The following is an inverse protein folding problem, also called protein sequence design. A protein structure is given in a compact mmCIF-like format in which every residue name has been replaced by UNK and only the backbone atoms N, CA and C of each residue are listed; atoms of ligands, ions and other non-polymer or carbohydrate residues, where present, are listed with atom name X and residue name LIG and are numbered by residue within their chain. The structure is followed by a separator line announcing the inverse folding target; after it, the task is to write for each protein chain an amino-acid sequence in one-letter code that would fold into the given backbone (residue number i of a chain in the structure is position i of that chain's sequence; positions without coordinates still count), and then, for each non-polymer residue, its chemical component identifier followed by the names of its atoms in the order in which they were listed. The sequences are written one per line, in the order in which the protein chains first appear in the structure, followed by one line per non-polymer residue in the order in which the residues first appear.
data_IF_045830339770
#
_entry.id   IF_045830339770
#
_cell.length_a   1.000
_cell.length_b   1.000
_cell.length_c   1.000
_cell.angle_alpha   90.00
_cell.angle_beta   90.00
_cell.angle_gamma   90.00
#
_symmetry.space_group_name_H-M   'P 1'
#
loop_
_entity.id
_entity.type
_entity.pdbx_description
1 polymer ?
#
# COMPACT_ATOMS: atom_id res chain seq x y z
N UNK A 1 39.18 3.67 6.35
CA UNK A 1 37.94 4.10 7.52
C UNK A 1 36.88 5.20 6.60
N UNK A 2 36.05 4.29 6.41
CA UNK A 2 34.68 5.01 5.53
C UNK A 2 34.48 6.27 6.77
N UNK A 3 34.51 7.35 6.33
CA UNK A 3 33.50 8.51 7.11
C UNK A 3 32.15 7.94 7.27
N UNK A 4 31.77 7.74 8.05
CA UNK A 4 30.54 7.92 8.56
C UNK A 4 29.84 8.84 7.93
N UNK A 5 28.51 9.39 7.44
CA UNK A 5 28.34 10.63 7.20
C UNK A 5 27.71 11.34 8.13
N UNK A 6 28.05 11.10 9.34
CA UNK A 6 27.65 11.71 10.97
C UNK A 6 28.68 13.19 10.84
N UNK A 7 29.54 12.93 10.30
CA UNK A 7 30.07 14.51 10.01
C UNK A 7 29.94 15.71 9.68
N UNK A 8 28.96 15.23 8.61
CA UNK A 8 28.20 16.45 7.49
C UNK A 8 26.70 16.79 7.90
N UNK A 9 26.25 18.18 8.04
CA UNK A 9 24.96 18.17 7.80
C UNK A 9 24.08 18.53 9.06
N UNK A 10 22.88 18.66 8.55
CA UNK A 10 21.77 18.72 9.92
C UNK A 10 21.54 17.42 10.45
N UNK A 11 21.52 17.41 11.83
CA UNK A 11 21.18 16.01 12.42
C UNK A 11 19.86 15.61 12.20
N UNK A 12 19.38 16.40 11.75
CA UNK A 12 17.52 15.77 11.31
C UNK A 12 17.02 14.63 11.74
N UNK A 13 17.22 14.46 13.54
CA UNK A 13 16.30 13.53 14.44
C UNK A 13 15.03 13.63 13.69
N UNK A 14 14.34 12.01 14.20
CA UNK A 14 12.95 11.82 13.67
C UNK A 14 11.58 13.30 13.93
N UNK A 15 12.34 13.90 15.14
CA UNK A 15 10.86 14.79 15.43
C UNK A 15 11.50 16.02 14.81
N UNK A 16 12.19 16.17 13.89
CA UNK A 16 12.38 17.85 13.58
C UNK A 16 12.41 17.24 12.42
N UNK A 17 12.09 18.83 11.69
CA UNK A 17 11.59 19.24 10.03
C UNK A 17 10.55 18.69 9.85
N UNK A 18 10.30 18.73 8.31
CA UNK A 18 8.71 18.76 7.87
C UNK A 18 8.81 17.61 7.70
N UNK A 19 7.46 17.00 8.19
CA UNK A 19 7.30 15.52 8.20
C UNK A 19 6.58 15.07 7.11
N UNK A 20 7.32 14.74 5.96
CA UNK A 20 7.20 13.93 4.73
C UNK A 20 7.69 12.45 4.40
N UNK A 21 6.90 11.80 3.62
CA UNK A 21 7.48 10.43 3.97
C UNK A 21 8.79 10.19 3.96
N UNK A 22 9.75 8.91 4.74
CA UNK A 22 11.13 8.96 4.94
C UNK A 22 11.95 10.12 5.13
N UNK A 23 11.63 11.55 4.95
CA UNK A 23 12.05 12.40 4.91
C UNK A 23 12.32 12.64 3.44
N UNK A 24 12.04 12.54 2.79
CA UNK A 24 12.19 12.56 1.18
C UNK A 24 11.89 13.96 0.75
N UNK A 25 12.33 14.28 -0.17
CA UNK A 25 12.29 16.10 -0.76
C UNK A 25 10.74 15.87 -0.90
N UNK A 26 10.50 17.10 -0.72
CA UNK A 26 8.61 17.39 -1.60
C UNK A 26 8.37 18.25 -2.57
N UNK A 27 7.73 17.42 -3.35
CA UNK A 27 7.51 18.30 -4.70
C UNK A 27 6.30 19.01 -4.93
N UNK A 28 6.13 19.84 -5.26
CA UNK A 28 4.52 20.71 -5.25
C UNK A 28 4.42 20.47 -6.46
N UNK A 29 4.74 20.68 -7.56
CA UNK A 29 4.08 20.85 -8.72
C UNK A 29 4.67 19.70 -9.78
N UNK A 30 3.51 18.74 -9.62
CA UNK A 30 3.46 17.42 -10.29
C UNK A 30 3.76 17.10 -11.63
N UNK A 31 3.68 18.53 -12.54
CA UNK A 31 4.19 18.22 -13.57
C UNK A 31 6.05 18.22 -13.98
N UNK A 32 6.47 18.38 -12.41
CA UNK A 32 8.52 18.25 -11.98
C UNK A 32 8.44 17.20 -11.72
N UNK A 33 7.47 15.95 -11.07
CA UNK A 33 8.23 14.78 -10.62
C UNK A 33 9.56 14.24 -11.48
N UNK A 34 10.68 13.62 -10.99
CA UNK A 34 11.83 12.98 -11.54
C UNK A 34 12.25 12.47 -10.07
N UNK A 35 11.96 11.01 -10.76
CA UNK A 35 12.06 9.84 -9.27
C UNK A 35 11.45 8.35 -9.66
N UNK A 36 12.43 7.40 -8.92
CA UNK A 36 11.75 6.31 -9.61
C UNK A 36 10.61 5.62 -8.98
N UNK A 37 10.16 6.37 -7.27
CA UNK A 37 9.09 5.83 -6.44
C UNK A 37 8.54 7.54 -6.52
N UNK A 38 7.31 8.08 -5.87
CA UNK A 38 6.45 8.93 -5.84
C UNK A 38 5.66 8.50 -4.48
N UNK A 39 5.81 9.42 -3.70
CA UNK A 39 4.88 9.35 -2.34
C UNK A 39 3.12 10.47 -2.52
N UNK A 40 2.34 9.98 -2.36
CA UNK A 40 0.81 10.55 -2.53
C UNK A 40 -0.26 9.87 -1.79
N UNK A 41 -0.61 10.90 -0.82
CA UNK A 41 -1.84 10.64 0.30
C UNK A 41 -2.68 11.18 -0.22
N UNK A 42 -4.00 10.18 -0.04
CA UNK A 42 -5.16 10.03 -0.12
C UNK A 42 -6.07 9.86 1.32
N UNK A 43 -6.10 11.34 1.64
CA UNK A 43 -6.65 11.37 3.09
C UNK A 43 -8.56 11.09 3.16
N UNK A 44 -8.97 10.12 2.74
CA UNK A 44 -10.11 9.95 2.34
C UNK A 44 -10.98 8.53 3.15
N UNK A 45 -12.17 8.93 4.26
CA UNK A 45 -12.81 7.93 4.82
C UNK A 45 -14.14 7.74 4.87
N UNK A 46 -14.50 8.59 3.68
CA UNK A 46 -16.37 8.35 3.67
C UNK A 46 -17.00 7.05 2.87
N UNK A 47 -16.24 6.44 2.50
CA UNK A 47 -16.69 4.92 2.34
C UNK A 47 -16.14 4.04 3.40
N UNK A 48 -16.42 4.32 4.30
CA UNK A 48 -16.09 3.26 5.68
C UNK A 48 -17.59 3.25 5.97
N UNK A 49 -17.53 1.57 6.73
CA UNK A 49 -18.92 1.46 7.00
C UNK A 49 -19.04 1.38 8.33
N UNK A 50 -17.87 1.64 9.21
CA UNK A 50 -18.09 1.66 10.81
C UNK A 50 -17.28 2.63 11.36
N UNK A 51 -15.73 2.48 11.55
CA UNK A 51 -15.01 3.33 12.63
C UNK A 51 -14.37 4.29 10.96
N UNK A 52 -15.07 5.60 11.23
CA UNK A 52 -13.56 6.46 10.43
C UNK A 52 -12.68 6.93 11.30
N UNK A 53 -11.66 7.15 10.83
CA UNK A 53 -10.51 7.73 11.22
C UNK A 53 -9.28 7.40 10.26
N UNK A 54 -9.10 6.96 8.86
CA UNK A 54 -8.07 6.33 8.08
C UNK A 54 -8.37 7.46 7.56
N UNK A 55 -8.82 8.42 7.49
CA UNK A 55 -8.61 9.77 7.08
C UNK A 55 -7.21 10.38 7.06
N UNK A 56 -6.62 10.12 8.73
CA UNK A 56 -5.63 10.51 9.12
C UNK A 56 -4.22 9.59 8.80
N UNK A 57 -4.40 8.98 8.57
CA UNK A 57 -3.78 7.43 8.18
C UNK A 57 -2.37 8.32 7.39
N UNK A 58 -2.64 9.00 6.24
CA UNK A 58 -1.81 9.36 5.62
C UNK A 58 -0.52 10.32 6.44
N UNK A 59 -0.95 10.95 7.66
CA UNK A 59 -0.25 12.07 8.00
C UNK A 59 0.95 11.13 9.19
N UNK A 60 0.04 10.07 9.88
CA UNK A 60 0.20 9.35 11.05
C UNK A 60 1.59 8.32 10.52
N UNK A 61 1.64 7.77 9.03
CA UNK A 61 2.34 7.04 8.20
C UNK A 61 3.33 7.71 7.89
N UNK A 62 3.38 9.42 7.20
CA UNK A 62 4.38 10.32 7.07
C UNK A 62 5.46 10.03 8.06
N UNK A 63 4.87 10.93 9.66
CA UNK A 63 5.27 10.98 11.17
C UNK A 63 6.13 9.73 11.42
N UNK A 64 5.38 8.65 11.54
CA UNK A 64 6.25 7.45 12.00
C UNK A 64 6.95 6.82 10.87
N UNK A 65 7.14 7.09 9.89
CA UNK A 65 8.49 7.10 8.78
C UNK A 65 9.51 7.87 8.93
N UNK A 66 9.40 9.07 9.82
CA UNK A 66 10.53 9.60 9.83
C UNK A 66 11.90 8.61 10.88
N UNK A 67 11.40 8.23 11.82
CA UNK A 67 12.00 6.67 12.37
C UNK A 67 12.78 6.06 11.53
N UNK A 68 12.36 6.06 10.37
CA UNK A 68 13.38 5.49 9.48
C UNK A 68 13.76 5.83 8.15
N UNK A 69 14.19 7.22 8.43
CA UNK A 69 14.92 8.44 7.86
C UNK A 69 16.90 7.95 8.01
N UNK A 70 16.94 7.06 8.61
CA UNK A 70 18.04 6.88 9.30
C UNK A 70 19.19 6.06 8.10
N UNK A 71 20.11 7.36 7.69
CA UNK A 71 20.65 6.15 6.48
C UNK A 71 21.22 7.05 5.56
N UNK A 72 22.29 7.93 5.76
CA UNK A 72 22.55 8.58 4.40
C UNK A 72 23.30 8.18 3.41
N UNK A 73 23.74 6.91 3.76
CA UNK A 73 23.89 6.27 2.43
C UNK A 73 23.15 4.68 2.12
N UNK A 74 22.35 5.00 2.28
CA UNK A 74 21.37 3.78 2.34
C UNK A 74 21.00 2.86 3.90
N UNK A 75 20.02 1.87 3.57
CA UNK A 75 19.30 1.15 4.66
C UNK A 75 19.88 -0.31 4.72
N UNK A 76 21.26 -0.39 5.30
CA UNK A 76 21.69 -1.78 5.51
C UNK A 76 20.84 -2.78 6.28
N UNK A 77 20.23 -4.12 5.45
CA UNK A 77 19.90 -4.71 6.24
C UNK A 77 20.50 -6.15 6.40
N UNK A 78 21.06 -6.77 7.59
CA UNK A 78 21.33 -7.63 8.15
C UNK A 78 21.18 -9.04 7.47
N UNK A 79 19.51 -9.02 7.42
CA UNK A 79 19.71 -10.52 7.22
C UNK A 79 19.56 -10.63 5.50
N UNK A 80 19.40 -9.44 4.54
CA UNK A 80 19.24 -10.15 3.09
C UNK A 80 20.81 -9.35 2.76
N UNK A 81 21.92 -8.95 4.05
CA UNK A 81 22.84 -8.68 3.33
C UNK A 81 22.91 -7.60 2.51
N UNK A 82 22.58 -6.40 2.46
CA UNK A 82 21.80 -6.09 0.99
C UNK A 82 21.64 -4.03 2.07
N UNK A 83 22.17 -3.46 1.30
CA UNK A 83 22.16 -1.73 1.23
C UNK A 83 20.79 -1.16 0.34
N UNK A 84 19.57 -1.06 0.70
CA UNK A 84 18.11 -1.13 0.36
C UNK A 84 18.24 0.49 0.00
N UNK A 85 17.55 0.94 -0.75
CA UNK A 85 17.28 2.88 -0.56
C UNK A 85 18.85 3.43 -0.73
N UNK A 86 20.24 3.04 -1.64
CA UNK A 86 21.21 3.85 -1.49
C UNK A 86 21.20 5.01 -2.38
N UNK A 87 20.81 6.49 -1.93
CA UNK A 87 20.54 7.56 -2.41
C UNK A 87 21.13 7.96 -3.49
N UNK A 88 22.67 7.73 -3.72
CA UNK A 88 23.26 7.38 -5.04
C UNK A 88 22.61 6.49 -6.36
N UNK A 89 21.78 5.97 -6.24
CA UNK A 89 21.01 4.58 -7.24
C UNK A 89 19.51 5.28 -7.13
N UNK A 90 19.14 5.22 -6.21
CA UNK A 90 17.37 5.77 -5.82
C UNK A 90 17.18 7.04 -6.06
N UNK A 91 15.96 7.68 -6.27
CA UNK A 91 14.88 9.02 -6.16
C UNK A 91 13.81 8.63 -5.49
N UNK A 92 13.15 9.32 -4.09
CA UNK A 92 12.20 8.98 -4.05
C UNK A 92 11.86 10.49 -3.86
N UNK A 93 10.32 11.02 -3.89
CA UNK A 93 9.61 11.82 -4.13
C UNK A 93 8.29 11.67 -2.95
N UNK A 94 8.18 12.72 -1.76
CA UNK A 94 6.57 12.86 -1.30
C UNK A 94 6.19 14.60 -2.34
N UNK A 95 5.01 14.25 -2.81
CA UNK A 95 4.08 15.21 -3.84
C UNK A 95 3.19 15.72 -3.09
N UNK A 96 2.67 15.10 -1.68
CA UNK A 96 1.25 16.00 -0.87
C UNK A 96 0.45 14.77 -1.00
N UNK A 97 -0.96 15.52 -0.73
CA UNK A 97 -1.78 14.68 -0.24
C UNK A 97 -2.79 15.10 -1.64
N UNK A 98 -3.82 14.52 -2.68
CA UNK A 98 -4.60 14.75 -3.15
C UNK A 98 -5.95 15.67 -2.55
N UNK A 99 -6.47 16.29 -3.36
CA UNK A 99 -7.21 17.05 -3.12
C UNK A 99 -8.58 16.64 -2.53
N UNK A 100 -9.43 16.34 -0.80
CA UNK A 100 -10.64 16.29 -1.01
C UNK A 100 -11.41 16.74 -0.80
N UNK A 101 -12.75 16.73 -1.77
CA UNK A 101 -13.98 16.97 -1.67
C UNK A 101 -15.02 16.74 -0.51
N UNK A 102 -15.12 17.77 0.21
CA UNK A 102 -16.25 17.30 1.82
C UNK A 102 -17.33 16.17 1.22
N UNK A 103 -17.75 15.49 1.31
CA UNK A 103 -18.99 14.86 0.96
C UNK A 103 -18.89 14.14 -0.59
N UNK A 104 -18.01 14.73 -1.56
CA UNK A 104 -18.13 14.38 -2.73
C UNK A 104 -17.33 13.19 -3.10
N UNK A 105 -17.54 12.02 -2.73
CA UNK A 105 -16.70 10.81 -3.51
C UNK A 105 -16.48 10.60 -4.42
N UNK A 106 -17.32 11.13 -5.29
CA UNK A 106 -16.66 10.71 -7.14
C UNK A 106 -15.64 11.82 -7.11
N UNK A 107 -16.22 13.48 -7.12
CA UNK A 107 -14.78 14.46 -6.88
C UNK A 107 -13.56 13.79 -6.15
N UNK A 108 -13.38 13.66 -5.02
CA UNK A 108 -12.32 13.05 -4.14
C UNK A 108 -11.49 11.98 -5.07
N UNK A 109 -12.47 10.75 -5.79
CA UNK A 109 -11.67 9.73 -6.16
C UNK A 109 -10.53 10.48 -7.59
N UNK A 110 -12.22 11.22 -8.34
CA UNK A 110 -10.87 12.01 -9.41
C UNK A 110 -9.31 12.58 -8.97
N UNK A 111 -9.61 13.34 -8.02
CA UNK A 111 -8.19 13.91 -7.79
C UNK A 111 -7.28 12.95 -7.40
N UNK A 112 -7.43 11.84 -6.65
CA UNK A 112 -6.89 11.35 -6.30
C UNK A 112 -6.08 10.16 -7.30
N UNK A 113 -7.24 9.77 -8.34
CA UNK A 113 -6.51 9.18 -9.99
C UNK A 113 -5.54 10.01 -10.25
N UNK A 114 -5.69 11.50 -10.67
CA UNK A 114 -4.91 12.15 -11.25
C UNK A 114 -3.87 12.52 -10.90
N UNK A 115 -3.69 12.10 -9.39
CA UNK A 115 -2.50 12.14 -8.85
C UNK A 115 -1.73 11.00 -9.41
N UNK A 116 -1.95 10.00 -9.27
CA UNK A 116 -1.70 8.52 -9.74
C UNK A 116 -1.40 8.65 -10.72
N UNK A 117 -1.83 9.26 -11.60
CA UNK A 117 -1.99 9.94 -13.24
C UNK A 117 -0.71 10.47 -13.55
N UNK A 118 -0.46 11.62 -12.95
CA UNK A 118 0.78 12.20 -12.89
C UNK A 118 2.13 11.34 -12.41
N UNK A 119 2.02 10.57 -11.50
CA UNK A 119 3.58 9.73 -10.96
C UNK A 119 3.74 8.63 -12.13
N UNK A 120 2.20 8.37 -12.88
CA UNK A 120 2.62 6.99 -13.73
C UNK A 120 3.42 7.62 -15.33
N UNK A 121 2.79 9.25 -15.45
CA UNK A 121 3.24 9.76 -16.19
C UNK A 121 4.89 9.94 -16.31
N UNK A 122 5.35 10.51 -15.22
CA UNK A 122 6.96 10.49 -14.82
C UNK A 122 7.50 9.24 -15.10
N UNK A 123 6.78 8.37 -15.19
CA UNK A 123 8.07 7.15 -15.21
C UNK A 123 8.12 6.18 -13.59
N UNK A 124 7.63 7.03 -12.78
CA UNK A 124 7.79 6.79 -11.10
C UNK A 124 6.30 5.73 -10.88
N UNK A 125 6.98 4.65 -10.11
CA UNK A 125 6.19 4.41 -9.27
C UNK A 125 5.48 4.70 -8.36
N UNK A 126 4.31 4.80 -8.77
CA UNK A 126 2.69 5.51 -7.26
C UNK A 126 2.92 4.36 -5.79
N UNK A 127 3.05 5.58 -5.06
CA UNK A 127 3.02 4.41 -3.66
C UNK A 127 1.74 5.52 -3.23
N UNK A 128 0.58 4.98 -2.80
CA UNK A 128 -0.41 5.93 -2.40
C UNK A 128 -0.66 5.36 -0.62
N UNK A 129 -0.26 6.45 0.37
CA UNK A 129 -0.46 6.19 1.79
C UNK A 129 -2.52 6.45 1.53
N UNK A 130 -3.22 5.40 1.97
CA UNK A 130 -4.11 5.79 2.02
C UNK A 130 -5.21 5.99 3.23
N UNK A 131 -6.24 6.79 2.79
CA UNK A 131 -7.34 6.55 3.75
C UNK A 131 -8.16 4.79 3.93
N UNK A 132 -9.24 5.08 3.78
CA UNK A 132 -10.09 3.67 3.44
C UNK A 132 -10.16 2.80 2.23
N UNK A 133 -10.28 2.02 2.03
CA UNK A 133 -9.56 0.97 0.88
C UNK A 133 -10.59 1.52 -0.08
N UNK A 134 -11.73 2.49 0.08
CA UNK A 134 -12.33 2.74 -1.37
C UNK A 134 -11.44 3.08 -2.30
N UNK A 135 -10.45 4.07 -2.11
CA UNK A 135 -9.38 5.05 -2.74
C UNK A 135 -8.89 3.85 -3.36
N UNK A 136 -8.32 3.17 -3.21
CA UNK A 136 -7.78 2.05 -4.04
C UNK A 136 -8.31 2.27 -5.58
N UNK A 137 -9.49 2.13 -6.03
CA UNK A 137 -10.24 2.89 -7.50
C UNK A 137 -10.03 3.49 -8.19
N UNK A 138 -9.50 4.85 -8.01
CA UNK A 138 -9.28 6.10 -8.17
C UNK A 138 -7.64 5.31 -8.81
N UNK A 139 -7.29 4.48 -7.81
CA UNK A 139 -5.83 4.51 -8.26
C UNK A 139 -5.53 3.38 -9.20
N UNK A 140 -6.25 2.17 -9.16
CA UNK A 140 -6.53 0.76 -10.43
C UNK A 140 -7.13 2.09 -11.98
N UNK A 141 -8.06 3.00 -11.62
CA UNK A 141 -8.66 3.74 -12.86
C UNK A 141 -7.19 4.44 -13.82
N UNK A 142 -6.66 4.99 -12.90
CA UNK A 142 -5.44 5.62 -13.65
C UNK A 142 -4.39 4.98 -14.50
N UNK A 143 -4.81 3.44 -14.34
CA UNK A 143 -3.83 2.35 -15.15
C UNK A 143 -4.63 1.75 -16.82
N UNK A 144 -5.50 2.44 -16.89
CA UNK A 144 -6.09 2.19 -18.23
C UNK A 144 -5.49 2.48 -19.63
N UNK A 145 -4.78 3.46 -19.72
CA UNK A 145 -3.90 4.02 -20.34
C UNK A 145 -1.98 2.72 -20.55
N UNK A 146 -2.36 2.24 -19.60
CA UNK A 146 -0.97 1.81 -18.80
C UNK A 146 -1.04 -0.55 -19.44
N UNK A 147 0.43 -1.05 -19.20
CA UNK A 147 0.21 -2.05 -19.40
C UNK A 147 -0.58 -3.13 -18.11
N UNK A 148 -1.30 -4.11 -18.90
CA UNK A 148 -2.38 -4.76 -17.94
C UNK A 148 -1.53 -5.01 -16.51
N UNK A 149 -1.81 -5.19 -15.17
CA UNK A 149 -2.20 -4.87 -13.90
C UNK A 149 -2.68 -6.72 -13.62
N UNK A 150 -2.25 -7.03 -12.46
CA UNK A 150 -2.95 -8.21 -11.81
C UNK A 150 -2.91 -7.85 -10.45
N UNK A 151 -3.66 -7.87 -9.54
CA UNK A 151 -3.84 -6.80 -8.12
C UNK A 151 -3.96 -8.11 -7.48
N UNK A 152 -2.78 -7.65 -6.16
CA UNK A 152 -2.53 -8.94 -5.47
C UNK A 152 -2.34 -7.79 -3.85
N UNK A 153 -3.50 -8.62 -3.37
CA UNK A 153 -4.05 -7.88 -2.15
C UNK A 153 -3.87 -8.33 -0.69
N UNK A 154 -3.38 -7.78 0.11
CA UNK A 154 -3.27 -8.46 1.59
C UNK A 154 -3.98 -7.71 2.30
N UNK A 155 -5.22 -8.60 3.00
CA UNK A 155 -6.61 -7.95 3.29
C UNK A 155 -7.15 -9.18 3.92
N UNK A 156 -7.95 -8.88 5.47
CA UNK A 156 -8.72 -9.75 5.85
C UNK A 156 -9.80 -9.94 5.45
N UNK A 157 -10.34 -8.70 4.83
CA UNK A 157 -11.51 -8.53 3.99
C UNK A 157 -11.50 -8.57 2.16
N UNK A 158 -12.22 -9.09 1.33
CA UNK A 158 -12.75 -9.51 0.39
C UNK A 158 -12.67 -8.44 -0.89
N UNK A 159 -13.48 -7.52 -0.20
CA UNK A 159 -14.06 -6.35 -0.85
C UNK A 159 -14.80 -6.49 -2.14
N UNK A 160 -15.77 -7.40 -2.22
CA UNK A 160 -16.17 -7.37 -3.96
C UNK A 160 -17.44 -7.34 -3.98
N UNK A 161 -18.23 -6.81 -2.80
CA UNK A 161 -19.31 -6.28 -2.86
C UNK A 161 -19.73 -5.61 -3.80
N UNK A 162 -20.71 -5.78 -5.09
CA UNK A 162 -20.98 -5.23 -5.87
C UNK A 162 -21.42 -3.82 -5.41
N UNK A 163 -22.99 -3.67 -4.54
CA UNK A 163 -23.49 -2.59 -4.39
C UNK A 163 -23.92 -3.09 -2.87
N UNK A 164 -24.09 -1.98 -1.96
CA UNK A 164 -24.52 -1.83 -0.81
C UNK A 164 -25.51 -0.71 -0.88
N UNK A 165 -26.74 -1.06 -0.54
CA UNK A 165 -27.79 -0.10 -0.24
C UNK A 165 -27.74 1.68 -1.56
N UNK A 166 -27.48 0.86 -2.67
CA UNK A 166 -26.98 2.02 -4.06
C UNK A 166 -25.69 2.41 -3.97
N UNK A 167 -25.09 2.18 -3.04
CA UNK A 167 -23.38 2.80 -2.55
C UNK A 167 -22.36 1.09 -3.40
N UNK A 168 -21.94 1.81 -4.84
CA UNK A 168 -20.59 0.56 -5.14
C UNK A 168 -19.33 1.40 -5.16
N UNK A 169 -19.39 2.76 -4.79
CA UNK A 169 -17.77 2.88 -4.65
C UNK A 169 -17.07 3.53 -2.90
N UNK A 170 -17.89 2.45 -2.07
CA UNK A 170 -17.10 2.10 -0.37
C UNK A 170 -16.04 1.38 -0.18
N UNK A 171 -15.58 1.28 1.00
CA UNK A 171 -14.67 0.66 1.20
C UNK A 171 -14.65 -1.14 1.16
N UNK A 172 -15.56 -1.41 0.42
CA UNK A 172 -16.32 -3.04 0.25
C UNK A 172 -15.71 -2.91 -0.82
N UNK A 173 -16.28 -2.57 -1.62
CA UNK A 173 -16.28 -2.53 -3.55
C UNK A 173 -15.07 -2.70 -4.08
N UNK A 174 -13.74 -1.50 -3.77
CA UNK A 174 -13.05 -2.14 -4.68
C UNK A 174 -12.42 -2.96 -5.52
N UNK A 175 -12.02 -4.08 -4.89
CA UNK A 175 -11.44 -5.91 -5.87
C UNK A 175 -12.79 -5.70 -6.80
N UNK A 176 -14.06 -5.40 -6.89
CA UNK A 176 -15.03 -6.03 -7.46
C UNK A 176 -15.06 -4.76 -9.11
N UNK A 177 -14.64 -3.46 -8.24
CA UNK A 177 -14.81 -2.82 -9.42
C UNK A 177 -13.46 -2.82 -10.14
N UNK A 178 -12.15 -2.86 -9.93
CA UNK A 178 -11.03 -3.77 -10.18
C UNK A 178 -11.17 -5.12 -11.45
N UNK A 179 -12.14 -5.49 -10.64
CA UNK A 179 -12.21 -7.26 -12.04
C UNK A 179 -12.92 -6.59 -12.73
N UNK A 180 -13.94 -5.53 -12.92
CA UNK A 180 -14.51 -5.27 -14.51
C UNK A 180 -13.98 -4.30 -14.83
N UNK A 181 -12.53 -4.11 -14.70
CA UNK A 181 -11.57 -3.36 -15.89
C UNK A 181 -10.99 -4.02 -16.80
N UNK A 182 -10.94 -3.59 -17.94
CA UNK A 182 -10.37 -4.86 -18.90
C UNK A 182 -8.62 -4.43 -18.55
N UNK A 183 -8.12 -3.89 -18.14
CA UNK A 183 -6.78 -3.53 -17.65
C UNK A 183 -6.15 -4.40 -16.42
N UNK A 184 -7.22 -5.58 -15.83
CA UNK A 184 -6.54 -6.13 -14.58
C UNK A 184 -7.00 -7.44 -14.96
N UNK A 185 -6.01 -8.62 -15.13
CA UNK A 185 -5.83 -9.62 -15.70
C UNK A 185 -6.24 -10.62 -14.72
N UNK A 186 -6.57 -10.19 -13.45
CA UNK A 186 -6.99 -11.13 -12.42
C UNK A 186 -6.60 -10.52 -10.45
N UNK A 187 -7.26 -11.23 -9.76
CA UNK A 187 -6.95 -11.22 -8.16
C UNK A 187 -6.39 -11.64 -7.58
N UNK A 188 -5.37 -11.56 -6.99
CA UNK A 188 -5.30 -12.79 -5.79
C UNK A 188 -5.08 -11.81 -4.39
N UNK A 189 -5.89 -12.71 -3.68
CA UNK A 189 -6.42 -12.09 -2.52
C UNK A 189 -6.11 -13.31 -1.22
N UNK A 190 -5.30 -12.32 -0.19
CA UNK A 190 -4.41 -12.81 0.64
C UNK A 190 -4.39 -12.07 2.23
N UNK A 191 -5.25 -13.30 3.19
CA UNK A 191 -5.30 -12.99 4.23
C UNK A 191 -7.16 -12.78 4.53
N UNK A 192 -7.97 -13.42 3.67
CA UNK A 192 -9.31 -13.29 3.87
C UNK A 192 -9.82 -14.26 4.81
N UNK A 193 -10.40 -13.43 6.19
CA UNK A 193 -11.17 -14.42 7.25
C UNK A 193 -12.19 -14.13 7.64
N UNK A 194 -12.65 -14.73 8.88
CA UNK A 194 -14.05 -14.33 9.72
C UNK A 194 -15.07 -14.40 9.03
N UNK A 195 -16.47 -14.30 9.69
CA UNK A 195 -17.58 -13.83 9.39
C UNK A 195 -17.58 -13.07 8.55
N UNK A 196 -18.46 -12.92 7.64
CA UNK A 196 -18.78 -11.63 7.15
C UNK A 196 -18.18 -10.94 6.46
N UNK A 197 -16.80 -11.37 6.20
CA UNK A 197 -15.72 -10.61 5.16
C UNK A 197 -16.30 -10.83 3.42
N UNK A 198 -17.17 -11.77 3.33
CA UNK A 198 -18.45 -11.53 2.08
C UNK A 198 -19.74 -12.56 2.12
N UNK A 199 -20.49 -12.59 1.61
CA UNK A 199 -21.55 -13.07 1.40
C UNK A 199 -21.58 -14.40 0.68
N UNK A 200 -22.05 -15.49 0.41
CA UNK A 200 -21.57 -16.50 -0.56
C UNK A 200 -21.49 -15.90 -1.63
N UNK A 201 -22.81 -15.80 -1.87
CA UNK A 201 -22.86 -14.88 -3.57
C UNK A 201 -21.82 -14.12 -4.22
N UNK A 202 -21.21 -13.05 -3.40
CA UNK A 202 -19.97 -12.40 -3.32
C UNK A 202 -18.90 -13.14 -3.45
N UNK A 203 -18.58 -13.84 -2.49
CA UNK A 203 -17.42 -14.80 -3.00
C UNK A 203 -17.20 -15.72 -3.84
N UNK A 204 -18.90 -16.29 -4.69
CA UNK A 204 -18.74 -17.19 -5.64
C UNK A 204 -18.62 -16.07 -6.89
N UNK A 205 -19.07 -15.07 -6.85
CA UNK A 205 -18.85 -14.23 -7.98
C UNK A 205 -17.38 -13.61 -8.21
N UNK A 206 -16.65 -13.24 -6.89
CA UNK A 206 -14.76 -12.98 -6.89
C UNK A 206 -14.44 -14.23 -8.03
N UNK A 207 -14.89 -15.51 -7.32
CA UNK A 207 -14.27 -16.73 -7.79
C UNK A 207 -14.72 -16.81 -9.69
N UNK A 208 -15.97 -16.43 -9.59
CA UNK A 208 -16.05 -16.83 -11.19
C UNK A 208 -15.63 -15.56 -12.43
N UNK A 209 -15.42 -14.20 -11.44
CA UNK A 209 -14.23 -12.93 -12.14
C UNK A 209 -12.74 -13.14 -12.18
N UNK A 210 -12.77 -14.75 -11.26
CA UNK A 210 -11.02 -15.07 -11.64
C UNK A 210 -10.15 -14.38 -10.67
N UNK A 211 -11.29 -14.40 -9.20
CA UNK A 211 -10.16 -14.18 -8.07
C UNK A 211 -9.56 -15.26 -7.21
N UNK A 212 -8.54 -15.10 -7.11
CA UNK A 212 -7.86 -16.79 -6.18
C UNK A 212 -7.96 -15.87 -4.88
N UNK A 213 -8.28 -16.82 -3.83
CA UNK A 213 -8.37 -16.17 -2.24
C UNK A 213 -8.23 -17.25 -1.66
N UNK A 214 -7.14 -17.09 -0.52
CA UNK A 214 -6.29 -17.47 0.36
C UNK A 214 -6.46 -17.15 1.48
N UNK A 215 -6.94 -17.92 2.38
CA UNK A 215 -6.99 -17.41 4.23
C UNK A 215 -5.39 -17.49 4.63
N UNK A 216 -5.08 -16.58 5.59
CA UNK A 216 -4.27 -16.81 6.50
C UNK A 216 -4.33 -18.13 7.00
N UNK A 217 -5.18 -19.50 7.52
CA UNK A 217 -4.35 -20.65 7.38
C UNK A 217 -4.45 -21.43 6.34
N UNK A 218 -4.67 -20.68 5.07
CA UNK A 218 -4.09 -21.44 4.28
C UNK A 218 -2.36 -20.99 3.90
N UNK A 219 -2.47 -19.66 3.50
CA UNK A 219 -1.24 -19.02 3.68
C UNK A 219 0.02 -20.03 4.59
N UNK A 220 -0.27 -20.26 6.24
CA UNK A 220 0.46 -20.83 7.43
C UNK A 220 0.59 -21.80 6.68
N UNK A 221 -0.70 -22.73 6.28
CA UNK A 221 -0.01 -24.26 5.89
C UNK A 221 0.48 -24.05 4.87
N UNK A 222 0.82 -23.95 3.77
CA UNK A 222 0.81 -24.24 2.34
C UNK A 222 2.93 -23.62 2.24
N UNK A 223 3.05 -21.94 3.24
CA UNK A 223 4.44 -21.49 3.44
C UNK A 223 4.14 -20.73 2.60
N UNK A 224 4.91 -19.52 2.58
CA UNK A 224 4.84 -18.42 1.60
C UNK A 224 5.65 -18.31 -0.03
N UNK A 225 6.49 -19.81 -0.24
CA UNK A 225 7.21 -20.14 -1.37
C UNK A 225 5.74 -20.83 -2.37
N UNK A 226 4.77 -21.22 -1.54
CA UNK A 226 3.93 -22.27 -2.16
C UNK A 226 2.79 -21.04 -2.39
N UNK A 227 2.87 -20.21 -1.68
CA UNK A 227 1.31 -19.02 -2.17
C UNK A 227 2.20 -18.24 -3.06
N UNK A 228 2.95 -17.53 -3.30
CA UNK A 228 3.75 -17.38 -4.29
C UNK A 228 3.90 -17.60 -6.07
N UNK A 229 4.12 -18.92 -5.49
CA UNK A 229 3.70 -19.64 -6.92
C UNK A 229 2.17 -20.02 -7.23
N UNK A 230 0.95 -19.47 -6.33
CA UNK A 230 -0.13 -19.33 -6.86
C UNK A 230 -0.56 -17.72 -7.97
N UNK A 231 0.78 -16.97 -7.76
CA UNK A 231 0.59 -15.60 -7.99
C UNK A 231 1.48 -15.47 -9.84
N UNK A 232 0.43 -15.00 -11.01
CA UNK A 232 1.51 -15.71 -11.91
C UNK A 232 2.37 -14.61 -12.11
N UNK A 233 3.40 -15.58 -13.05
CA UNK A 233 5.15 -14.67 -12.41
C UNK A 233 4.81 -14.17 -13.89
N UNK A 234 5.79 -12.99 -13.87
CA UNK A 234 6.41 -12.27 -15.14
C UNK A 234 5.41 -11.27 -15.22
N UNK A 235 4.63 -11.31 -15.14
CA UNK A 235 3.69 -10.33 -15.05
C UNK A 235 3.39 -8.30 -14.40
N UNK A 236 2.74 -7.49 -14.53
CA UNK A 236 2.79 -6.39 -13.97
C UNK A 236 2.00 -6.34 -12.79
N UNK A 237 2.09 -6.34 -11.59
CA UNK A 237 1.05 -6.74 -10.65
C UNK A 237 0.87 -4.99 -9.67
N UNK A 238 -0.57 -4.52 -9.14
CA UNK A 238 -0.74 -3.52 -8.22
C UNK A 238 -0.46 -4.28 -6.92
N UNK A 239 -0.01 -3.48 -6.11
CA UNK A 239 0.23 -4.36 -4.36
C UNK A 239 -0.47 -3.63 -4.07
N UNK A 240 -2.18 -3.97 -3.08
CA UNK A 240 -2.84 -3.54 -2.70
C UNK A 240 -2.69 -4.03 -0.87
N UNK A 241 -2.59 -2.90 0.25
CA UNK A 241 -2.00 -3.65 1.77
C UNK A 241 -3.04 -3.01 2.34
N UNK A 242 -4.22 -3.78 3.31
CA UNK A 242 -5.13 -3.21 4.30
C UNK A 242 -4.19 -3.60 5.52
N UNK A 243 -4.00 -2.40 6.42
CA UNK A 243 -3.19 -2.55 7.97
C UNK A 243 -4.12 -4.05 8.03
N UNK A 244 -5.28 -4.02 8.65
CA UNK A 244 -6.29 -4.78 8.91
C UNK A 244 -6.17 -6.42 8.49
N UNK A 245 -5.50 -6.39 7.51
CA UNK A 245 -4.53 -8.17 7.32
C UNK A 245 -3.85 -8.24 8.45
N UNK A 246 -3.43 -7.75 9.24
CA UNK A 246 -2.38 -7.97 10.36
C UNK A 246 -3.30 -8.19 11.25
N UNK A 247 -3.01 -8.84 12.64
CA UNK A 247 -3.39 -9.52 13.64
C UNK A 247 -3.43 -8.10 14.21
N UNK A 248 -4.53 -7.72 15.06
CA UNK A 248 -5.21 -6.90 16.01
C UNK A 248 -4.10 -6.46 16.93
N UNK A 249 -2.97 -8.05 17.35
CA UNK A 249 -1.83 -7.51 18.56
C UNK A 249 -1.19 -6.70 18.61
N UNK A 250 -0.76 -6.39 16.80
CA UNK A 250 0.64 -5.70 16.17
C UNK A 250 -0.22 -4.90 15.79
N UNK A 251 -1.38 -4.64 15.50
CA UNK A 251 -1.82 -3.41 13.86
C UNK A 251 -3.57 -3.20 14.48
N UNK A 252 -3.66 -2.49 16.15
CA UNK A 252 -5.18 -2.39 16.65
C UNK A 252 -5.55 -1.27 16.01
N UNK A 253 -4.86 -0.22 15.15
CA UNK A 253 -5.77 1.08 14.88
C UNK A 253 -6.22 1.02 12.59
N UNK A 254 -6.97 0.38 12.70
CA UNK A 254 -7.70 -0.12 12.41
C UNK A 254 -9.58 0.51 12.28
N UNK A 255 -9.99 0.59 11.40
CA UNK A 255 -11.34 0.34 10.89
C UNK A 255 -12.46 -0.78 11.15
N UNK A 256 -11.95 -2.06 10.90
CA UNK A 256 -12.30 -3.27 11.00
C UNK A 256 -11.63 -3.69 11.54
N UNK A 257 -11.29 -4.33 12.56
CA UNK A 257 -9.49 -5.42 13.04
C UNK A 257 -10.36 -6.70 13.10
N UNK A 258 -10.16 -7.42 12.62
CA UNK A 258 -10.02 -8.45 12.27
C UNK A 258 -9.03 -9.68 12.84
N UNK A 259 -9.08 -10.29 13.76
CA UNK A 259 -8.55 -11.68 14.90
C UNK A 259 -7.76 -12.56 13.97
N UNK A 260 -6.55 -13.13 14.21
CA UNK A 260 -5.92 -14.32 13.65
C UNK A 260 -5.78 -13.90 12.21
N UNK A 261 -4.83 -12.87 12.86
CA UNK A 261 -4.27 -11.72 10.96
C UNK A 261 -2.75 -12.29 10.88
N UNK A 262 -2.25 -11.59 10.03
CA UNK A 262 -0.69 -12.14 9.68
C UNK A 262 0.34 -11.53 10.89
N UNK A 263 1.53 -11.99 11.34
CA UNK A 263 2.32 -10.74 11.75
C UNK A 263 3.59 -10.14 10.54
N UNK A 264 4.85 -9.42 10.97
CA UNK A 264 5.13 -8.66 10.27
C UNK A 264 5.85 -9.51 8.91
N UNK A 265 6.57 -10.30 9.35
CA UNK A 265 7.77 -11.12 8.32
C UNK A 265 6.99 -11.87 7.40
N UNK A 266 5.52 -12.38 7.77
CA UNK A 266 4.31 -13.31 7.15
C UNK A 266 3.97 -12.38 5.77
N UNK A 267 4.04 -10.92 6.07
CA UNK A 267 3.85 -10.02 5.09
C UNK A 267 4.88 -9.68 4.56
N UNK A 268 6.05 -9.36 4.81
CA UNK A 268 6.72 -8.85 4.17
C UNK A 268 8.05 -9.92 3.51
N UNK A 269 7.81 -10.86 3.53
CA UNK A 269 8.33 -12.00 2.87
C UNK A 269 7.32 -12.75 1.54
N UNK A 270 6.38 -12.30 1.47
CA UNK A 270 5.05 -12.64 0.55
C UNK A 270 5.74 -11.07 -0.18
N UNK A 271 5.61 -9.99 0.29
CA UNK A 271 5.90 -9.04 -0.82
C UNK A 271 7.29 -8.90 -1.63
N UNK A 272 8.72 -9.56 -0.93
CA UNK A 272 9.75 -9.42 -1.15
C UNK A 272 9.78 -10.45 -2.47
N UNK A 273 9.32 -11.37 -2.45
CA UNK A 273 9.27 -12.77 -3.19
C UNK A 273 8.14 -12.42 -4.59
N UNK A 274 7.24 -11.76 -4.13
CA UNK A 274 6.49 -11.01 -5.02
C UNK A 274 7.63 -9.50 -6.16
N UNK A 275 8.29 -9.12 -5.66
CA UNK A 275 9.30 -7.87 -6.18
C UNK A 275 10.29 -8.98 -7.01
N UNK A 276 10.53 -10.09 -6.73
CA UNK A 276 11.37 -10.68 -7.48
C UNK A 276 10.66 -11.93 -8.43
N UNK A 277 8.96 -12.19 -8.75
CA UNK A 277 8.50 -12.68 -9.62
C UNK A 277 8.45 -11.57 -10.85
N UNK A 278 8.01 -10.61 -10.38
CA UNK A 278 7.60 -9.49 -11.66
C UNK A 278 7.64 -7.79 -11.04
N UNK A 279 7.17 -7.01 -12.09
CA UNK A 279 6.79 -6.01 -11.77
C UNK A 279 5.66 -5.69 -11.03
N UNK A 280 6.29 -4.70 -9.33
CA UNK A 280 5.54 -4.02 -8.56
C UNK A 280 5.03 -2.67 -9.61
N UNK A 281 4.38 -2.48 -10.25
CA UNK A 281 3.85 -1.18 -11.03
C UNK A 281 2.81 0.11 -10.25
N UNK A 282 2.11 -0.26 -8.95
CA UNK A 282 1.66 1.01 -8.07
C UNK A 282 1.20 -0.30 -6.36
N UNK A 283 1.64 0.91 -5.34
CA UNK A 283 0.94 0.20 -4.23
C UNK A 283 -0.09 1.43 -3.60
N UNK A 284 -0.20 0.88 -2.48
CA UNK A 284 -1.18 1.49 -1.81
C UNK A 284 -1.62 0.65 -0.43
N UNK A 285 -1.20 1.53 0.40
CA UNK A 285 -1.59 0.93 2.40
C UNK A 285 -2.70 1.78 3.01
N UNK A 286 -3.50 1.00 3.14
CA UNK A 286 -5.19 1.94 3.62
C UNK A 286 -5.08 1.50 4.54
N UNK A 287 -6.16 1.60 5.36
CA UNK A 287 -7.17 1.71 6.60
C UNK A 287 -6.54 1.68 7.97
N UNK A 288 -5.19 2.57 7.82
CA UNK A 288 -5.08 2.90 9.32
C UNK A 288 -5.00 3.91 9.73
N UNK A 289 -6.04 3.40 10.92
CA UNK A 289 -6.48 4.55 11.56
C UNK A 289 -6.15 4.82 13.15
N UNK A 290 -5.20 6.17 13.36
CA UNK A 290 -4.58 6.54 13.90
C UNK A 290 -4.87 6.62 15.32
N UNK A 291 -6.04 6.74 15.41
CA UNK A 291 -6.72 7.23 16.85
C UNK A 291 -7.26 6.30 17.38
N UNK A 292 -7.40 4.86 16.89
CA UNK A 292 -7.74 3.49 17.64
C UNK A 292 -6.74 2.46 18.23
N UNK A 293 -5.50 3.44 18.12
CA UNK A 293 -4.12 2.97 18.88
C UNK A 293 -3.20 3.80 19.38
N UNK A 294 -3.35 3.98 20.69
CA UNK A 294 -2.39 5.25 21.35
C UNK A 294 -1.16 5.00 21.87
N UNK A 295 -0.53 3.54 21.35
CA UNK A 295 0.94 3.25 21.22
C UNK A 295 1.42 3.92 19.71
N UNK A 296 1.01 4.12 18.77
CA UNK A 296 1.07 4.39 17.11
C UNK A 296 1.70 3.22 16.80
N UNK A 297 1.56 1.69 17.56
CA UNK A 297 2.53 0.74 16.62
C UNK A 297 1.84 0.79 15.29
N UNK A 298 0.64 0.75 15.13
CA UNK A 298 0.43 0.28 13.62
C UNK A 298 0.80 1.58 12.54
N UNK A 299 1.19 2.71 12.94
CA UNK A 299 1.85 3.87 12.33
C UNK A 299 2.72 3.23 12.06
N UNK A 300 3.58 3.04 12.72
CA UNK A 300 5.18 2.39 12.80
C UNK A 300 5.05 1.39 11.84
N UNK A 301 3.94 0.30 12.14
CA UNK A 301 4.20 -0.92 11.63
C UNK A 301 3.87 -0.54 9.73
N UNK A 302 3.04 0.18 9.24
CA UNK A 302 2.07 0.89 8.12
C UNK A 302 3.87 1.61 7.70
N UNK A 303 4.56 2.33 8.33
CA UNK A 303 5.53 3.03 8.14
C UNK A 303 6.42 2.10 7.46
N UNK A 304 7.38 0.95 8.65
CA UNK A 304 8.14 0.28 7.91
C UNK A 304 8.18 -0.91 7.23
N UNK A 305 6.93 -0.98 6.98
CA UNK A 305 6.51 -1.89 6.12
C UNK A 305 6.41 -1.32 4.96
N UNK A 306 6.11 -0.32 4.36
CA UNK A 306 6.38 0.59 2.74
C UNK A 306 7.68 1.03 2.99
N UNK A 307 8.31 1.11 3.77
CA UNK A 307 9.79 1.26 3.35
C UNK A 307 10.95 0.38 3.60
N UNK A 308 10.58 -1.17 4.00
CA UNK A 308 10.96 -2.51 3.37
C UNK A 308 10.34 -2.83 1.97
N UNK A 309 9.27 -2.79 1.78
CA UNK A 309 8.23 -2.89 0.70
C UNK A 309 9.92 -1.84 -0.70
N UNK A 310 9.59 -0.52 -0.21
CA UNK A 310 10.04 0.14 -1.22
C UNK A 310 11.71 -0.17 -1.74
N UNK A 311 12.49 -0.41 -0.36
CA UNK A 311 13.86 -0.93 -0.79
C UNK A 311 13.80 -2.35 -1.84
N UNK A 312 12.73 -3.15 -1.27
CA UNK A 312 13.12 -4.10 -2.18
C UNK A 312 12.79 -4.39 -3.97
N UNK A 313 11.17 -3.61 -4.20
CA UNK A 313 10.98 -3.28 -4.88
C UNK A 313 11.84 -2.44 -5.86
N UNK A 314 12.36 -1.06 -5.35
CA UNK A 314 13.45 -0.64 -6.33
C UNK A 314 15.21 -1.74 -6.80
N UNK A 315 15.32 -2.05 -5.78
CA UNK A 315 16.54 -3.17 -5.51
C UNK A 315 15.90 -4.48 -6.87
N UNK A 316 14.99 -4.93 -7.34
CA UNK A 316 14.98 -6.07 -7.81
C UNK A 316 14.33 -5.26 -9.07
N UNK A 317 13.80 -4.14 -9.05
CA UNK A 317 13.24 -3.51 -10.38
C UNK A 317 14.70 -2.96 -11.10
N UNK A 318 16.17 -2.99 -10.98
CA UNK A 318 17.15 -2.84 -11.42
C UNK A 318 17.94 -3.88 -11.83
N UNK A 319 17.74 -4.92 -11.53
CA UNK A 319 18.59 -6.50 -11.63
C UNK A 319 17.65 -6.70 -13.18
#
# INVERSE_FOLDING_TARGET
MASHGYDSGRLNLPFVGICTFGKYPYVEDWDSIDADAAILGAPFDFGAQWRSGARMGPRAIREASTLFSFGHAGAYDFEDDITYLDPAKVRIVDIGDADIVHTDTIKSHANIEFGVRKILQAGALPVVLGGDHSINIPCINAFDDQDPIHVVQIDAHLDFVDERHGVRYGHGNPMRRAAEKAHVTGLTQIGIRNVSSTAKDGYDAARAMGSDIQSVRHVRRMGTAAMLARIPEGVRYYLTIDIDAFDPSIAPGTGTPSHGGFLYYEVLELIDGLARRGEIAGIDLVEVAPDYDQSGSTSILAAQLLMNTLGRVLHHRRR
#
